data_IF_504009247776
#
_entry.id   IF_504009247776
#
_cell.length_a   1.000
_cell.length_b   1.000
_cell.length_c   1.000
_cell.angle_alpha   90.00
_cell.angle_beta   90.00
_cell.angle_gamma   90.00
#
_symmetry.space_group_name_H-M   'P 1'
#
loop_
_entity.id
_entity.type
_entity.pdbx_description
1 polymer ?
#
# COMPACT_ATOMS: atom_id res chain seq x y z
N UNK A 1 10.69 -29.92 -14.06
CA UNK A 1 9.03 -29.63 -13.95
C UNK A 1 9.13 -29.60 -12.48
N UNK A 2 9.10 -29.15 -11.60
CA UNK A 2 8.95 -29.26 -9.98
C UNK A 2 7.45 -29.76 -10.04
N UNK A 3 7.06 -31.10 -8.74
CA UNK A 3 5.82 -31.76 -8.56
C UNK A 3 5.19 -30.57 -7.94
N UNK A 4 3.70 -29.97 -8.85
CA UNK A 4 3.33 -29.13 -8.06
C UNK A 4 2.55 -29.67 -6.62
N UNK A 5 2.23 -31.13 -6.80
CA UNK A 5 1.13 -31.38 -6.14
C UNK A 5 2.24 -31.62 -4.98
N UNK A 6 3.19 -31.51 -4.45
CA UNK A 6 4.10 -31.71 -3.35
C UNK A 6 3.94 -30.45 -2.77
N UNK A 7 4.22 -29.05 -3.29
CA UNK A 7 3.75 -27.65 -3.39
C UNK A 7 2.39 -27.69 -3.30
N UNK A 8 1.50 -28.02 -3.13
CA UNK A 8 0.07 -27.79 -3.09
C UNK A 8 -0.46 -28.82 -1.57
N UNK A 9 0.55 -29.71 -1.30
CA UNK A 9 0.60 -30.41 0.03
C UNK A 9 0.86 -29.57 1.20
N UNK A 10 2.08 -28.56 0.97
CA UNK A 10 2.80 -27.79 2.06
C UNK A 10 1.83 -26.86 1.54
N UNK A 11 1.25 -26.05 1.00
CA UNK A 11 0.75 -25.11 0.78
C UNK A 11 -0.27 -24.72 1.70
N UNK A 12 0.22 -23.73 3.02
CA UNK A 12 -1.16 -23.03 3.58
C UNK A 12 -1.67 -22.37 3.38
N UNK A 13 -2.67 -22.28 2.73
CA UNK A 13 -3.82 -21.33 1.74
C UNK A 13 -4.26 -20.33 2.75
N UNK A 14 -4.59 -21.00 4.47
CA UNK A 14 -5.06 -19.67 5.08
C UNK A 14 -3.83 -18.34 5.18
N UNK A 15 -2.56 -19.10 4.96
CA UNK A 15 -1.40 -18.03 5.02
C UNK A 15 -0.98 -16.93 3.89
N UNK A 16 -1.91 -16.81 2.58
CA UNK A 16 -1.92 -16.28 1.61
C UNK A 16 -3.24 -15.04 2.07
N UNK A 17 -2.29 -13.76 2.13
CA UNK A 17 -3.58 -13.20 2.42
C UNK A 17 -4.38 -12.64 1.46
N UNK A 18 -5.54 -12.12 1.35
CA UNK A 18 -6.70 -12.07 0.62
C UNK A 18 -6.73 -10.40 0.32
N UNK A 19 -7.05 -9.57 -0.91
CA UNK A 19 -7.23 -8.04 -0.85
C UNK A 19 -8.18 -7.46 0.10
N UNK A 20 -9.04 -8.01 0.59
CA UNK A 20 -9.81 -7.65 1.99
C UNK A 20 -8.52 -7.41 2.99
N UNK A 21 -8.00 -8.17 3.34
CA UNK A 21 -6.79 -8.27 4.00
C UNK A 21 -5.77 -6.89 4.22
N UNK A 22 -5.56 -6.68 2.77
CA UNK A 22 -4.78 -5.98 2.82
C UNK A 22 -5.45 -4.36 2.87
N UNK A 23 -6.31 -4.15 2.90
CA UNK A 23 -7.26 -2.69 2.94
C UNK A 23 -7.27 -2.84 4.54
N UNK A 24 -7.60 -3.90 5.08
CA UNK A 24 -7.75 -3.90 6.61
C UNK A 24 -6.57 -3.80 7.57
N UNK A 25 -5.44 -3.84 6.69
CA UNK A 25 -3.67 -3.98 7.33
C UNK A 25 -3.71 -2.33 7.65
N UNK A 26 -4.10 -1.86 6.32
CA UNK A 26 -3.71 0.26 6.43
C UNK A 26 -4.60 0.56 7.07
N UNK A 27 -6.10 -0.12 7.40
CA UNK A 27 -6.67 0.55 8.39
C UNK A 27 -6.10 0.77 9.64
N UNK A 28 -6.04 -0.84 9.80
CA UNK A 28 -5.17 -0.95 11.25
C UNK A 28 -4.36 -0.14 11.94
N UNK A 29 -3.34 -0.31 11.06
CA UNK A 29 -1.84 0.88 11.25
C UNK A 29 -2.69 2.31 11.31
N UNK A 30 -3.46 2.92 10.73
CA UNK A 30 -4.00 4.05 10.92
C UNK A 30 -4.90 4.40 12.48
N UNK A 31 -5.65 3.45 12.42
CA UNK A 31 -6.34 3.36 13.86
C UNK A 31 -5.46 3.09 14.82
N UNK A 32 -4.30 2.65 14.91
CA UNK A 32 -3.21 2.84 16.11
C UNK A 32 -2.51 4.67 15.67
N UNK A 33 -2.51 5.07 14.65
CA UNK A 33 -1.73 6.23 14.76
C UNK A 33 -2.48 7.35 15.11
N UNK A 34 -4.15 7.24 15.18
CA UNK A 34 -4.99 8.20 15.87
C UNK A 34 -4.67 8.51 17.59
N UNK A 35 -4.54 7.18 17.79
CA UNK A 35 -3.88 7.11 19.78
C UNK A 35 -2.88 7.10 20.23
N UNK A 36 -1.78 7.40 18.90
CA UNK A 36 -0.21 7.23 19.77
C UNK A 36 0.59 8.68 19.42
N UNK A 37 0.01 9.33 20.80
CA UNK A 37 1.48 10.43 20.89
C UNK A 37 2.49 10.78 21.67
N UNK A 38 3.14 9.19 21.50
CA UNK A 38 4.84 9.54 21.29
C UNK A 38 5.30 9.49 20.19
N UNK A 39 6.38 10.64 19.78
CA UNK A 39 6.69 10.68 18.39
C UNK A 39 7.79 9.61 17.93
N UNK A 40 8.60 8.62 18.89
CA UNK A 40 9.19 7.31 17.93
C UNK A 40 8.37 6.23 17.61
N UNK A 41 7.33 5.98 18.54
CA UNK A 41 6.07 5.26 18.30
C UNK A 41 4.84 5.62 17.17
N UNK A 42 4.79 6.53 16.82
CA UNK A 42 4.00 7.05 15.89
C UNK A 42 4.96 7.41 14.47
N UNK A 43 5.81 7.51 15.09
CA UNK A 43 6.93 6.99 13.15
C UNK A 43 6.85 5.89 12.91
N UNK A 44 7.13 4.87 14.15
CA UNK A 44 7.68 3.43 13.62
C UNK A 44 6.41 3.04 13.29
N UNK A 45 4.86 3.50 13.43
CA UNK A 45 3.36 3.05 13.27
C UNK A 45 3.24 3.73 11.55
N UNK A 46 3.55 5.01 11.67
CA UNK A 46 3.62 5.69 10.49
C UNK A 46 4.84 4.87 9.11
N UNK A 47 5.53 4.76 9.17
CA UNK A 47 6.42 3.73 8.55
C UNK A 47 5.74 2.11 8.01
N UNK A 48 4.61 1.77 9.06
CA UNK A 48 4.17 1.03 9.11
C UNK A 48 2.76 0.85 7.85
N UNK A 49 2.54 1.83 7.92
CA UNK A 49 1.25 2.39 7.55
C UNK A 49 1.36 2.97 5.85
N UNK A 50 2.92 3.03 6.21
CA UNK A 50 3.19 3.73 4.28
C UNK A 50 3.75 2.37 3.72
N UNK A 51 3.93 1.45 4.29
CA UNK A 51 4.98 0.45 3.68
C UNK A 51 3.12 -1.13 3.14
N UNK A 52 2.16 -0.43 4.39
CA UNK A 52 1.10 -1.93 3.96
C UNK A 52 0.06 -0.47 2.92
N UNK A 53 0.34 0.20 3.03
CA UNK A 53 0.05 1.04 1.73
C UNK A 53 0.55 0.90 0.84
N UNK A 54 1.41 1.40 0.14
CA UNK A 54 2.43 1.04 -0.71
C UNK A 54 1.95 -0.89 -1.44
N UNK A 55 2.32 -1.20 -0.39
CA UNK A 55 2.52 -3.04 -0.73
C UNK A 55 0.82 -3.45 -1.34
N UNK A 56 -0.27 -2.47 -1.02
CA UNK A 56 -1.49 -3.17 -0.79
C UNK A 56 -1.61 -2.59 -2.65
N UNK A 57 -0.71 -1.07 -3.17
CA UNK A 57 -1.71 -0.63 -4.13
C UNK A 57 -0.73 -2.40 -5.43
N UNK A 58 0.52 -2.41 -5.16
CA UNK A 58 1.43 -3.87 -5.55
C UNK A 58 0.78 -5.03 -5.71
N UNK A 59 -0.07 -5.32 -4.53
CA UNK A 59 -1.00 -6.52 -4.21
C UNK A 59 -2.12 -6.47 -5.39
N UNK A 60 -3.21 -5.28 -4.90
CA UNK A 60 -3.77 -5.25 -6.23
C UNK A 60 -3.44 -5.40 -7.37
N UNK A 61 -2.89 -4.70 -7.85
CA UNK A 61 -2.38 -4.80 -9.50
C UNK A 61 -1.44 -6.37 -9.70
N UNK A 62 -1.07 -6.80 -8.71
CA UNK A 62 -1.45 -8.27 -9.11
C UNK A 62 -2.08 -8.75 -8.95
N UNK A 63 -3.05 -8.83 -7.96
CA UNK A 63 -4.07 -9.42 -8.28
C UNK A 63 -4.87 -9.47 -9.34
N UNK A 64 -4.81 -8.00 -10.01
CA UNK A 64 -5.72 -8.10 -11.48
C UNK A 64 -4.68 -8.40 -12.52
N UNK A 65 -3.56 -8.92 -12.58
CA UNK A 65 -2.82 -9.69 -13.49
C UNK A 65 -3.10 -11.19 -13.19
N UNK A 66 -3.47 -11.89 -12.22
CA UNK A 66 -2.83 -13.13 -11.38
C UNK A 66 -3.94 -13.65 -11.25
N UNK A 67 -5.25 -13.12 -10.73
CA UNK A 67 -6.37 -13.36 -9.50
C UNK A 67 -7.31 -14.50 -10.42
N UNK A 68 -7.45 -14.28 -11.56
CA UNK A 68 -8.16 -14.80 -11.99
C UNK A 68 -7.93 -16.08 -13.10
N UNK A 69 -8.08 -17.42 -13.61
CA UNK A 69 -7.81 -18.11 -14.06
C UNK A 69 -8.60 -18.15 -15.56
N UNK A 70 -8.01 -18.76 -16.79
CA UNK A 70 -9.37 -19.05 -17.85
C UNK A 70 -9.64 -20.54 -17.96
N UNK A 71 -10.92 -20.71 -17.16
CA UNK A 71 -11.73 -21.93 -16.93
C UNK A 71 -10.57 -23.54 -17.38
N UNK A 72 -10.81 -23.41 -18.97
CA UNK A 72 -10.09 -24.36 -19.89
C UNK A 72 -8.79 -24.55 -19.95
N UNK A 73 -7.85 -23.18 -19.96
CA UNK A 73 -6.69 -23.69 -20.12
C UNK A 73 -5.54 -23.44 -19.00
N UNK A 74 -6.25 -23.22 -17.76
CA UNK A 74 -5.82 -23.22 -16.23
C UNK A 74 -4.38 -21.22 -16.75
N UNK A 75 -4.72 -20.89 -17.69
CA UNK A 75 -3.87 -19.55 -17.89
C UNK A 75 -4.38 -18.15 -17.41
N UNK A 76 -3.42 -17.38 -16.57
CA UNK A 76 -4.02 -16.62 -15.92
C UNK A 76 -4.17 -15.72 -17.02
N UNK A 77 -5.90 -14.99 -16.47
CA UNK A 77 -6.88 -13.98 -17.10
C UNK A 77 -6.52 -12.93 -16.62
N UNK A 78 -6.03 -11.54 -17.58
CA UNK A 78 -6.11 -10.40 -17.00
C UNK A 78 -7.34 -9.41 -16.99
N UNK A 79 -7.59 -8.98 -15.81
CA UNK A 79 -8.67 -8.47 -15.44
C UNK A 79 -8.34 -6.23 -16.52
N UNK A 80 -8.97 -6.34 -17.46
CA UNK A 80 -8.28 -5.64 -18.55
C UNK A 80 -9.17 -4.02 -17.81
N UNK A 81 -10.19 -4.36 -18.03
CA UNK A 81 -10.74 -3.21 -17.28
C UNK A 81 -10.58 -2.59 -15.85
N UNK A 82 -10.68 -3.06 -14.61
CA UNK A 82 -10.39 -3.04 -13.80
C UNK A 82 -8.43 -2.28 -13.64
N UNK A 83 -7.64 -2.94 -14.47
CA UNK A 83 -6.42 -2.20 -14.74
C UNK A 83 -6.36 -1.66 -15.46
N UNK A 84 -7.05 -1.22 -16.43
CA UNK A 84 -7.27 0.64 -17.04
C UNK A 84 -7.86 1.42 -16.01
N UNK A 85 -8.80 0.87 -15.29
CA UNK A 85 -9.42 2.12 -14.06
C UNK A 85 -7.97 2.10 -12.81
N UNK A 86 -7.60 1.39 -12.58
CA UNK A 86 -6.47 1.03 -11.78
C UNK A 86 -4.85 1.86 -12.27
N UNK A 87 -4.91 1.84 -14.06
CA UNK A 87 -3.66 3.62 -14.26
C UNK A 87 -4.19 4.68 -14.59
N UNK A 88 -5.88 5.02 -14.14
CA UNK A 88 -6.04 6.03 -13.82
C UNK A 88 -5.05 6.78 -13.09
N UNK A 89 -4.63 6.41 -12.15
CA UNK A 89 -4.05 6.25 -10.77
C UNK A 89 -2.72 5.86 -9.81
N UNK A 90 -2.58 5.20 -10.65
CA UNK A 90 -0.86 4.33 -10.70
C UNK A 90 -0.58 4.06 -11.92
N UNK A 91 1.16 4.27 -12.55
CA UNK A 91 1.41 3.15 -13.26
C UNK A 91 1.65 1.80 -12.78
N UNK A 92 1.26 0.88 -13.80
CA UNK A 92 1.41 -0.55 -13.29
C UNK A 92 2.44 -1.01 -14.14
N UNK A 93 3.41 -1.67 -13.92
CA UNK A 93 4.45 -2.11 -14.79
C UNK A 93 5.11 -3.85 -14.17
N UNK A 94 4.67 -4.58 -15.50
CA UNK A 94 5.07 -6.09 -15.36
C UNK A 94 6.67 -6.29 -15.27
N UNK A 95 7.29 -6.64 -14.98
CA UNK A 95 8.62 -6.76 -15.03
C UNK A 95 8.87 -7.87 -15.75
N UNK A 96 9.18 -8.19 -17.49
CA UNK A 96 9.64 -8.80 -18.57
C UNK A 96 9.65 -10.74 -17.68
N UNK A 97 10.83 -10.65 -16.39
CA UNK A 97 11.29 -11.30 -16.77
C UNK A 97 10.88 -12.24 -15.51
N UNK A 98 10.36 -12.00 -14.55
CA UNK A 98 10.07 -12.24 -12.98
C UNK A 98 8.50 -12.77 -13.18
N UNK A 99 8.16 -11.63 -13.90
CA UNK A 99 6.57 -11.52 -13.58
C UNK A 99 6.02 -10.56 -12.73
N UNK A 100 7.09 -10.06 -11.72
CA UNK A 100 6.59 -8.85 -10.41
C UNK A 100 6.05 -7.84 -11.30
N UNK A 101 5.44 -7.36 -10.29
CA UNK A 101 4.09 -6.13 -10.73
C UNK A 101 4.89 -5.07 -9.92
N UNK A 102 5.43 -3.64 -10.33
CA UNK A 102 5.84 -2.62 -9.63
C UNK A 102 4.74 -1.70 -10.17
N UNK A 103 4.47 -0.55 -9.44
CA UNK A 103 3.58 0.34 -9.39
C UNK A 103 4.08 1.55 -9.11
N UNK A 104 4.12 2.61 -9.45
CA UNK A 104 4.57 4.14 -9.67
C UNK A 104 3.61 5.14 -9.69
N UNK A 105 3.99 5.79 -9.00
CA UNK A 105 2.96 7.20 -8.76
C UNK A 105 3.00 8.14 -10.07
N UNK A 106 1.44 7.99 -10.34
CA UNK A 106 0.31 9.15 -11.40
C UNK A 106 -0.14 10.52 -10.60
N UNK A 107 -0.34 10.08 -9.36
CA UNK A 107 -1.18 11.44 -9.00
C UNK A 107 -0.19 12.30 -7.24
N UNK A 108 -0.12 13.36 -7.03
CA UNK A 108 0.79 14.00 -6.30
C UNK A 108 0.66 13.25 -5.11
N UNK A 109 -0.94 12.91 -4.53
CA UNK A 109 -0.64 12.36 -3.21
C UNK A 109 -0.01 10.82 -3.34
N UNK A 110 -0.07 9.63 -4.57
CA UNK A 110 0.66 8.95 -4.70
C UNK A 110 1.99 9.28 -4.40
N UNK A 111 2.39 10.00 -5.22
CA UNK A 111 4.00 10.53 -5.23
C UNK A 111 4.01 11.10 -3.85
N UNK A 112 3.65 11.47 -3.13
CA UNK A 112 3.69 11.79 -1.59
C UNK A 112 4.27 10.28 -0.91
N UNK A 113 3.34 9.41 -1.14
CA UNK A 113 3.37 8.01 -0.49
C UNK A 113 4.85 7.31 -1.32
N UNK A 114 5.36 7.43 -2.30
CA UNK A 114 6.33 7.03 -2.20
C UNK A 114 7.04 7.25 -1.99
N UNK A 115 7.37 8.47 -1.79
CA UNK A 115 8.27 9.41 -1.39
C UNK A 115 8.53 8.85 -0.11
N UNK A 116 7.67 8.73 0.45
CA UNK A 116 7.81 9.08 2.54
C UNK A 116 7.99 7.13 2.44
N UNK A 117 7.37 6.11 2.06
CA UNK A 117 7.80 4.75 1.69
C UNK A 117 8.80 4.79 1.86
N UNK A 118 9.54 5.31 0.57
CA UNK A 118 11.30 4.87 0.37
C UNK A 118 12.17 5.49 1.46
N UNK A 119 11.89 7.16 1.77
CA UNK A 119 12.26 7.00 3.01
C UNK A 119 12.30 6.27 4.42
N UNK A 120 11.20 6.11 4.06
CA UNK A 120 10.85 5.19 5.89
C UNK A 120 11.62 3.46 6.16
N UNK A 121 12.13 3.40 4.59
CA UNK A 121 12.65 2.19 4.09
C UNK A 121 14.21 1.99 3.51
N UNK A 122 14.48 3.24 3.07
CA UNK A 122 16.11 3.28 2.75
C UNK A 122 16.97 3.82 2.72
N UNK A 123 16.45 5.39 3.56
CA UNK A 123 16.53 6.68 3.79
C UNK A 123 17.01 6.56 5.31
N UNK A 124 16.99 5.90 6.30
CA UNK A 124 17.33 5.82 7.12
C UNK A 124 15.89 6.52 8.33
N UNK A 125 14.95 6.23 7.42
CA UNK A 125 13.51 6.21 8.29
C UNK A 125 12.83 7.42 8.02
N UNK A 126 11.67 7.49 8.24
CA UNK A 126 10.53 8.72 8.18
C UNK A 126 10.94 9.58 9.15
N UNK A 127 11.20 10.89 9.26
CA UNK A 127 11.42 12.35 10.14
C UNK A 127 9.75 12.60 10.52
N UNK A 128 9.86 12.52 11.59
CA UNK A 128 8.03 12.92 12.46
C UNK A 128 8.59 14.32 13.31
N UNK A 129 8.19 15.25 13.26
CA UNK A 129 8.00 16.24 13.81
C UNK A 129 7.00 16.68 14.61
N UNK A 130 7.41 17.29 15.84
CA UNK A 130 5.93 18.19 17.07
C UNK A 130 6.02 19.13 16.32
N UNK A 131 4.60 19.77 16.37
CA UNK A 131 4.64 21.30 15.96
C UNK A 131 3.61 21.77 16.99
N UNK A 132 2.73 21.74 17.66
CA UNK A 132 2.31 22.16 18.42
C UNK A 132 1.86 20.78 19.82
N UNK A 133 0.83 21.14 20.36
CA UNK A 133 0.33 20.66 21.79
C UNK A 133 -0.66 19.33 21.52
N UNK A 134 -1.42 19.18 20.77
CA UNK A 134 -2.70 18.82 20.39
C UNK A 134 -2.38 17.51 19.24
N UNK A 135 -1.66 16.42 20.21
CA UNK A 135 -0.94 14.91 19.84
C UNK A 135 -1.91 14.06 19.53
N UNK A 136 -2.02 13.35 18.50
CA UNK A 136 -1.35 13.09 17.50
C UNK A 136 -1.68 14.26 16.25
N UNK A 137 -2.35 14.92 16.41
CA UNK A 137 -2.65 16.00 15.44
C UNK A 137 -1.53 16.77 14.78
N UNK A 138 -1.01 17.24 15.81
CA UNK A 138 0.05 18.01 15.35
C UNK A 138 1.33 17.36 15.06
N UNK A 139 1.64 15.87 14.46
CA UNK A 139 2.35 15.52 13.99
C UNK A 139 2.89 15.88 12.54
N UNK A 140 3.94 16.58 12.19
CA UNK A 140 4.09 16.17 10.86
C UNK A 140 5.39 15.33 10.68
N UNK A 141 5.09 15.11 9.30
CA UNK A 141 6.25 14.42 8.27
C UNK A 141 7.39 15.36 7.73
N UNK A 142 8.60 15.14 7.97
CA UNK A 142 9.49 15.82 7.61
C UNK A 142 10.85 16.76 8.52
N UNK A 143 11.59 17.37 8.49
CA UNK A 143 12.40 18.17 9.13
C UNK A 143 12.46 19.56 9.24
N UNK A 144 11.40 20.16 8.39
CA UNK A 144 11.39 21.65 8.19
C UNK A 144 10.04 22.16 8.47
N UNK A 145 9.69 22.77 9.43
CA UNK A 145 8.66 22.79 9.78
C UNK A 145 7.74 23.79 9.15
N UNK A 146 8.18 24.70 8.35
CA UNK A 146 7.17 25.08 7.27
C UNK A 146 7.03 24.36 5.91
N UNK A 147 7.58 23.18 5.70
CA UNK A 147 7.54 22.28 4.77
C UNK A 147 6.81 21.05 5.42
N UNK A 148 6.41 20.93 6.36
CA UNK A 148 5.49 19.84 6.82
C UNK A 148 4.48 19.26 6.80
N UNK A 149 4.44 17.77 6.18
CA UNK A 149 2.93 17.32 6.12
C UNK A 149 2.32 16.76 6.98
N UNK A 150 0.91 17.78 7.46
CA UNK A 150 0.25 17.01 8.85
C UNK A 150 0.04 15.49 8.73
N UNK A 151 0.48 14.59 9.26
CA UNK A 151 0.89 13.27 9.13
C UNK A 151 -0.30 12.64 9.07
N UNK A 152 -1.72 12.65 10.21
CA UNK A 152 -2.70 11.95 10.19
C UNK A 152 -3.59 12.33 8.95
N UNK A 153 -3.48 13.49 8.44
CA UNK A 153 -4.47 14.04 7.63
C UNK A 153 -4.33 13.42 6.40
N UNK A 154 -2.79 13.32 6.07
CA UNK A 154 -2.25 12.50 4.76
C UNK A 154 -2.41 10.86 5.20
N UNK A 155 -2.54 10.24 6.07
CA UNK A 155 -2.89 8.85 6.21
C UNK A 155 -4.59 8.54 5.72
N UNK A 156 -5.13 9.35 6.14
CA UNK A 156 -6.62 9.99 5.81
C UNK A 156 -6.59 9.85 4.74
N UNK A 157 -6.41 10.81 3.59
CA UNK A 157 -6.33 11.48 2.17
C UNK A 157 -6.25 10.33 1.46
N UNK A 158 -4.80 9.17 1.64
CA UNK A 158 -4.67 7.77 1.13
C UNK A 158 -5.84 6.77 1.19
N UNK A 159 -5.89 6.30 3.04
CA UNK A 159 -7.18 5.83 3.13
C UNK A 159 -8.34 6.10 2.15
N UNK A 160 -8.99 7.46 2.38
CA UNK A 160 -10.11 7.63 0.85
C UNK A 160 -10.28 7.21 0.22
N UNK A 161 -9.07 7.86 -0.60
CA UNK A 161 -8.24 7.12 -1.83
C UNK A 161 -8.34 5.82 -2.10
N UNK A 162 -8.59 4.88 -1.06
CA UNK A 162 -8.57 3.50 -1.58
C UNK A 162 -9.52 3.02 -1.32
N UNK A 163 -10.65 3.68 -1.03
CA UNK A 163 -12.03 3.45 -0.71
C UNK A 163 -12.72 3.80 -1.91
N UNK A 164 -12.38 5.07 -2.33
CA UNK A 164 -12.95 5.34 -3.82
C UNK A 164 -12.64 4.67 -4.57
N UNK A 165 -11.05 3.79 -4.62
CA UNK A 165 -10.72 3.04 -6.01
C UNK A 165 -11.27 1.49 -5.64
N UNK A 166 -11.52 1.14 -4.64
CA UNK A 166 -12.61 0.00 -4.26
C UNK A 166 -13.79 0.25 -5.22
N UNK A 167 -14.54 1.43 -4.59
CA UNK A 167 -15.64 1.67 -5.16
C UNK A 167 -15.87 1.57 -6.87
N UNK A 168 -14.83 2.18 -7.33
CA UNK A 168 -14.91 2.37 -8.88
C UNK A 168 -14.43 0.92 -9.45
N UNK A 169 -13.95 -0.37 -8.61
CA UNK A 169 -13.23 -0.99 -8.87
C UNK A 169 -14.29 -2.37 -8.90
N UNK A 170 -15.06 -2.48 -7.88
CA UNK A 170 -16.08 -2.99 -7.36
C UNK A 170 -17.15 -3.44 -8.91
#
# INVERSE_FOLDING_TARGET
>A
MADLTEYLKDLDIMAVPTLGEKLAECKYFYDLLKEETDQNKFRWLLGAFLNSSYGYLEFKASYLHYGFCHPETGEPLEDCERLEALTKYVNVKRHKKSGFIKTSALSELMAKLYKFRNRSTHDGGIEVMVTGSDLPADFKIGKFISKGVPALKFCEEILSFFEELEAELD
#
